data_IF_918489340557
#
_entry.id   IF_918489340557
#
_cell.length_a   1.000
_cell.length_b   1.000
_cell.length_c   1.000
_cell.angle_alpha   90.00
_cell.angle_beta   90.00
_cell.angle_gamma   90.00
#
_symmetry.space_group_name_H-M   'P 1'
#
loop_
_entity.id
_entity.type
_entity.pdbx_description
1 polymer ?
#
# COMPACT_ATOMS: atom_id res chain seq x y z
N UNK A 1 36.82 -32.78 17.88
CA UNK A 1 37.32 -31.41 17.31
C UNK A 1 35.30 -30.83 17.40
N UNK A 2 35.53 -29.87 18.50
CA UNK A 2 34.09 -29.23 18.58
C UNK A 2 33.17 -27.84 17.72
N UNK A 3 32.56 -28.26 16.51
CA UNK A 3 32.13 -27.79 15.09
C UNK A 3 31.15 -26.77 16.51
N UNK A 4 32.29 -25.77 16.42
CA UNK A 4 31.37 -24.50 17.36
C UNK A 4 29.98 -23.48 16.59
N UNK A 5 28.99 -23.46 17.16
CA UNK A 5 27.82 -22.95 16.52
C UNK A 5 28.01 -21.51 16.17
N UNK A 6 27.83 -21.18 15.02
CA UNK A 6 28.23 -19.57 14.63
C UNK A 6 26.93 -19.26 13.18
N UNK A 7 25.75 -20.74 13.47
CA UNK A 7 24.55 -20.42 12.36
C UNK A 7 23.50 -19.72 13.35
N UNK A 8 23.53 -19.23 14.17
CA UNK A 8 22.08 -18.26 14.88
C UNK A 8 22.28 -16.81 14.49
N UNK A 9 23.60 -16.48 14.26
CA UNK A 9 23.87 -15.03 14.23
C UNK A 9 23.80 -14.61 12.47
N UNK A 10 23.74 -15.48 11.83
CA UNK A 10 23.47 -14.98 10.40
C UNK A 10 21.96 -14.24 10.36
N UNK A 11 21.15 -15.23 10.63
CA UNK A 11 19.70 -15.47 10.60
C UNK A 11 19.08 -14.11 10.85
N UNK A 12 19.72 -13.75 12.05
CA UNK A 12 18.90 -11.99 12.74
C UNK A 12 19.19 -11.61 11.58
N UNK A 13 19.85 -11.00 11.04
CA UNK A 13 20.47 -9.67 9.79
C UNK A 13 19.45 -9.73 9.26
N UNK A 14 19.31 -10.68 8.65
CA UNK A 14 18.17 -10.92 7.20
C UNK A 14 16.63 -10.44 7.87
N UNK A 15 16.12 -10.58 8.81
CA UNK A 15 14.82 -10.29 9.48
C UNK A 15 14.74 -8.99 9.32
N UNK A 16 15.64 -8.55 9.79
CA UNK A 16 16.06 -6.60 10.07
C UNK A 16 15.79 -6.03 8.20
N UNK A 17 15.68 -6.44 7.55
CA UNK A 17 15.77 -5.75 6.05
C UNK A 17 14.27 -5.88 5.06
N UNK A 18 13.22 -6.26 6.29
CA UNK A 18 12.03 -5.95 5.63
C UNK A 18 12.03 -4.27 6.62
N UNK A 19 12.12 -2.94 5.09
CA UNK A 19 11.94 -2.31 5.23
C UNK A 19 10.39 -1.86 4.82
N UNK A 20 9.93 -1.17 5.54
CA UNK A 20 8.59 -0.83 5.47
C UNK A 20 8.96 0.19 3.84
N UNK A 21 8.54 -0.45 2.77
CA UNK A 21 8.82 0.99 1.60
C UNK A 21 8.01 2.01 2.41
N UNK A 22 8.58 3.00 2.46
CA UNK A 22 7.96 4.03 3.24
C UNK A 22 6.70 4.74 2.27
N UNK A 23 5.48 3.95 2.01
CA UNK A 23 4.52 4.91 1.46
C UNK A 23 3.90 5.78 2.15
N UNK A 24 4.35 6.76 1.43
CA UNK A 24 3.46 8.12 1.58
C UNK A 24 2.44 8.35 1.69
N UNK A 25 1.11 7.84 2.45
CA UNK A 25 -0.02 8.13 2.53
C UNK A 25 -0.37 9.51 2.82
N UNK A 26 -0.53 10.23 2.02
CA UNK A 26 -1.47 11.33 2.05
C UNK A 26 -2.61 11.43 2.66
N UNK A 27 -3.38 11.50 3.55
CA UNK A 27 -4.35 11.32 4.54
C UNK A 27 -4.68 12.64 4.95
N UNK A 28 -5.39 13.33 4.56
CA UNK A 28 -5.88 14.45 5.67
C UNK A 28 -6.77 13.48 6.16
N UNK A 29 -6.91 13.75 7.70
CA UNK A 29 -7.84 13.33 8.79
C UNK A 29 -9.38 13.17 8.21
N UNK A 30 -9.75 14.41 7.70
CA UNK A 30 -11.34 14.38 7.54
C UNK A 30 -11.66 13.90 5.82
N UNK A 31 -10.82 13.53 4.93
CA UNK A 31 -10.44 13.34 3.52
C UNK A 31 -10.86 11.91 3.38
N UNK A 32 -11.97 11.62 2.83
CA UNK A 32 -11.77 10.02 2.34
C UNK A 32 -11.31 9.31 1.15
N UNK A 33 -9.99 10.49 0.94
CA UNK A 33 -9.40 10.45 -0.25
C UNK A 33 -8.33 9.33 0.01
N UNK A 34 -7.16 8.54 -0.51
CA UNK A 34 -5.89 7.91 -0.18
C UNK A 34 -5.41 7.83 -1.37
N UNK A 35 -4.04 8.65 -1.29
CA UNK A 35 -3.13 8.59 -2.05
C UNK A 35 -1.74 8.05 -1.84
N UNK A 36 -1.00 7.45 -2.69
CA UNK A 36 0.15 5.99 -2.90
C UNK A 36 0.95 6.52 -3.88
N UNK A 37 2.13 6.65 -2.94
CA UNK A 37 3.80 6.65 -4.31
C UNK A 37 4.02 5.34 -3.64
N UNK A 38 4.32 4.73 -5.48
CA UNK A 38 4.74 2.69 -4.81
C UNK A 38 5.46 3.28 -6.65
N UNK A 39 6.75 2.29 -6.29
CA UNK A 39 6.86 1.54 -7.63
C UNK A 39 5.46 0.93 -9.13
N UNK A 40 6.53 1.07 -10.09
CA UNK A 40 5.64 0.57 -11.22
C UNK A 40 5.65 -0.82 -11.33
N UNK A 41 5.59 -1.74 -10.40
CA UNK A 41 5.37 -2.96 -10.59
C UNK A 41 4.26 -3.82 -9.96
N UNK A 42 4.08 -5.08 -11.03
CA UNK A 42 3.11 -5.81 -10.37
C UNK A 42 2.49 -6.04 -9.09
N UNK A 43 3.69 -6.27 -8.15
CA UNK A 43 3.66 -7.05 -6.64
C UNK A 43 3.08 -5.39 -5.87
N UNK A 44 3.68 -3.98 -5.83
CA UNK A 44 3.60 -2.99 -5.86
C UNK A 44 1.76 -2.43 -5.92
N UNK A 45 1.33 -2.72 -7.08
CA UNK A 45 0.28 -2.51 -7.72
C UNK A 45 -0.61 -3.05 -6.63
N UNK A 46 -0.78 -4.39 -6.52
CA UNK A 46 -1.15 -5.41 -5.68
C UNK A 46 -1.35 -4.84 -4.12
N UNK A 47 -0.20 -4.75 -3.81
CA UNK A 47 0.07 -4.46 -2.37
C UNK A 47 -0.98 -2.77 -2.23
N UNK A 48 -0.41 -1.82 -2.80
CA UNK A 48 -1.64 -0.60 -2.57
C UNK A 48 -3.24 -1.08 -2.53
N UNK A 49 -3.21 -1.83 -3.58
CA UNK A 49 -4.45 -2.14 -3.35
C UNK A 49 -5.32 -2.66 -2.21
N UNK A 50 -4.56 -3.38 -1.78
CA UNK A 50 -4.79 -4.44 -0.09
C UNK A 50 -4.52 -3.38 0.70
N UNK A 51 -3.81 -2.79 0.37
CA UNK A 51 -3.49 -1.61 1.82
C UNK A 51 -4.96 -0.47 1.44
N UNK A 52 -5.55 -0.03 0.62
CA UNK A 52 -6.58 0.92 0.32
C UNK A 52 -7.91 0.07 0.54
N UNK A 53 -8.05 -0.67 0.19
CA UNK A 53 -9.35 -1.76 0.91
C UNK A 53 -9.02 -2.36 2.25
N UNK A 54 -8.35 -2.21 2.71
CA UNK A 54 -7.91 -2.61 4.09
C UNK A 54 -8.35 -1.40 5.08
N UNK A 55 -7.76 -0.24 4.53
CA UNK A 55 -7.99 1.04 5.41
C UNK A 55 -9.52 1.52 4.96
N UNK A 56 -9.94 1.43 3.88
CA UNK A 56 -11.56 2.15 3.76
C UNK A 56 -12.42 0.80 4.28
N UNK A 57 -12.19 -0.30 4.07
CA UNK A 57 -12.86 -1.66 5.47
C UNK A 57 -12.97 -0.95 6.87
N UNK A 58 -11.29 -0.29 7.53
CA UNK A 58 -11.76 0.23 8.77
C UNK A 58 -12.65 1.28 8.92
N UNK A 59 -12.95 1.73 7.97
CA UNK A 59 -14.13 3.10 7.86
C UNK A 59 -15.43 2.60 7.45
N UNK A 60 -15.82 0.85 7.31
CA UNK A 60 -17.04 0.00 6.23
C UNK A 60 -17.66 0.94 5.47
N UNK A 61 -16.39 1.11 4.51
CA UNK A 61 -16.43 1.79 3.51
C UNK A 61 -15.74 1.18 2.29
N UNK A 62 -16.38 0.96 0.77
CA UNK A 62 -15.39 0.00 -0.14
C UNK A 62 -14.33 1.29 -0.44
N UNK A 63 -13.27 0.34 -1.21
CA UNK A 63 -12.61 1.09 -1.87
C UNK A 63 -12.30 1.38 -3.10
N UNK A 64 -12.55 2.49 -3.66
CA UNK A 64 -12.24 2.80 -5.56
C UNK A 64 -11.14 3.33 -5.98
N UNK A 65 -10.50 2.71 -6.51
CA UNK A 65 -9.48 3.46 -7.63
C UNK A 65 -9.71 4.48 -8.45
N UNK A 66 -10.12 5.79 -8.02
CA UNK A 66 -10.00 6.77 -8.79
C UNK A 66 -9.01 7.75 -10.01
N UNK A 67 -7.78 7.36 -9.50
CA UNK A 67 -6.79 7.77 -10.53
C UNK A 67 -5.80 6.87 -10.10
N UNK A 68 -4.46 6.52 -11.73
CA UNK A 68 -3.33 6.05 -11.32
C UNK A 68 -2.59 6.73 -12.42
N UNK A 69 -1.48 7.38 -12.02
CA UNK A 69 -0.52 7.90 -13.28
C UNK A 69 1.17 7.19 -12.52
N UNK A 70 1.86 6.61 -13.72
CA UNK A 70 2.56 5.93 -13.74
C UNK A 70 3.80 6.84 -14.44
N UNK A 71 5.01 6.59 -14.43
CA UNK A 71 6.67 7.18 -14.74
C UNK A 71 7.12 5.11 -15.20
N UNK A 72 8.18 5.41 -15.47
CA UNK A 72 8.91 3.84 -15.60
C UNK A 72 9.18 3.54 -14.53
N UNK A 73 9.24 4.11 -13.69
CA UNK A 73 9.88 3.47 -12.37
C UNK A 73 8.59 3.29 -11.12
N UNK A 74 7.90 4.60 -11.20
CA UNK A 74 7.41 5.08 -9.75
C UNK A 74 5.61 5.06 -10.28
N UNK A 75 4.83 4.87 -9.33
CA UNK A 75 3.23 5.63 -9.65
C UNK A 75 2.44 6.60 -8.68
N UNK A 76 1.65 6.62 -8.75
CA UNK A 76 0.76 7.54 -7.89
C UNK A 76 -0.77 7.39 -7.71
N UNK A 77 -1.04 6.22 -6.99
CA UNK A 77 -2.66 5.91 -7.08
C UNK A 77 -3.22 6.45 -6.06
N UNK A 78 -4.59 6.95 -6.69
CA UNK A 78 -5.60 7.27 -5.97
C UNK A 78 -6.71 6.76 -5.60
N UNK A 79 -7.03 6.25 -3.96
CA UNK A 79 -8.26 5.68 -3.53
C UNK A 79 -8.84 6.92 -3.25
N UNK A 80 -10.72 6.43 -3.27
CA UNK A 80 -11.75 7.42 -2.82
C UNK A 80 -12.40 5.86 -1.81
N UNK A 81 -12.31 6.29 0.02
CA UNK A 81 -13.39 5.40 0.74
C UNK A 81 -14.89 6.07 -0.01
N UNK A 82 -15.49 5.36 0.18
CA UNK A 82 -17.16 5.89 -0.28
C UNK A 82 -18.31 5.00 0.29
N UNK A 83 -19.00 5.63 1.17
CA UNK A 83 -20.25 5.44 1.32
C UNK A 83 -21.28 4.77 0.13
N UNK A 84 -21.03 4.54 -0.43
CA UNK A 84 -22.18 3.88 -1.56
C UNK A 84 -21.32 3.88 -2.93
N UNK A 85 -20.70 2.68 -3.24
CA UNK A 85 -20.00 2.39 -4.29
C UNK A 85 -20.83 2.62 -5.75
N UNK A 86 -22.09 3.00 -5.77
CA UNK A 86 -23.06 3.20 -7.05
C UNK A 86 -22.76 4.40 -7.05
N UNK A 87 -23.06 5.29 -6.04
CA UNK A 87 -22.37 7.28 -6.55
C UNK A 87 -21.09 8.13 -6.89
N UNK A 88 -19.95 6.58 -7.40
CA UNK A 88 -18.80 7.15 -8.07
C UNK A 88 -19.07 6.57 -9.26
N UNK A 89 -20.07 5.84 -9.65
CA UNK A 89 -20.12 5.28 -11.63
C UNK A 89 -21.20 6.25 -12.16
N UNK A 90 -21.55 7.64 -11.12
CA UNK A 90 -22.88 8.76 -11.80
C UNK A 90 -22.34 9.98 -11.75
N UNK A 91 -20.72 10.23 -11.91
CA UNK A 91 -19.90 11.62 -11.63
C UNK A 91 -19.33 11.85 -12.74
N UNK A 92 -18.79 11.04 -13.91
CA UNK A 92 -18.04 10.60 -14.93
C UNK A 92 -18.56 11.10 -16.53
#
# INVERSE_FOLDING_TARGET
MTIRALLPTFLLSFLLASCADNWLVASGEDTNYLTFHHPNSEKAIAEVRARAEETCRQRKQPAIRTASVCSLTNCTTDYQCVDNPEASKSGL
#
